data_IF_675215817619
#
_entry.id   IF_675215817619
#
_cell.length_a   1.000
_cell.length_b   1.000
_cell.length_c   1.000
_cell.angle_alpha   90.00
_cell.angle_beta   90.00
_cell.angle_gamma   90.00
#
_symmetry.space_group_name_H-M   'P 1'
#
loop_
_entity.id
_entity.type
_entity.pdbx_description
1 polymer ?
#
# COMPACT_ATOMS: atom_id res chain seq x y z
N UNK A 1 -19.52 13.41 -14.31
CA UNK A 1 -20.36 12.56 -12.94
C UNK A 1 -18.86 12.98 -11.99
N UNK A 2 -19.86 13.39 -10.62
CA UNK A 2 -18.63 13.59 -9.69
C UNK A 2 -18.14 12.25 -9.20
N UNK A 3 -17.57 11.58 -8.69
CA UNK A 3 -17.00 10.68 -8.35
C UNK A 3 -17.60 10.43 -6.54
N UNK A 4 -18.24 9.56 -6.25
CA UNK A 4 -18.96 9.67 -4.93
C UNK A 4 -18.22 9.55 -3.64
N UNK A 5 -17.48 8.79 -3.78
CA UNK A 5 -15.90 8.99 -2.70
C UNK A 5 -14.66 9.42 -3.26
N UNK A 6 -15.35 10.65 -3.47
CA UNK A 6 -14.01 11.51 -3.95
C UNK A 6 -13.21 12.26 -2.81
N UNK A 7 -14.34 12.40 -1.57
CA UNK A 7 -13.62 13.08 -0.38
C UNK A 7 -13.01 11.87 0.58
N UNK A 8 -13.73 10.85 0.56
CA UNK A 8 -12.99 9.98 0.99
C UNK A 8 -11.27 9.34 0.37
N UNK A 9 -11.17 9.25 -1.11
CA UNK A 9 -10.06 9.06 -1.60
C UNK A 9 -8.82 10.07 -1.54
N UNK A 10 -9.77 11.20 -1.13
CA UNK A 10 -8.52 12.98 -0.85
C UNK A 10 -8.07 12.61 0.37
N UNK A 11 -9.29 12.43 1.20
CA UNK A 11 -8.77 12.37 2.91
C UNK A 11 -8.02 11.28 3.47
N UNK A 12 -7.74 9.93 2.22
CA UNK A 12 -6.94 8.98 2.44
C UNK A 12 -5.17 9.08 1.75
N UNK A 13 -5.19 10.05 0.83
CA UNK A 13 -3.76 10.93 0.31
C UNK A 13 -2.94 12.01 1.34
N UNK A 14 -4.59 12.74 1.59
CA UNK A 14 -4.28 13.77 3.01
C UNK A 14 -3.61 13.05 4.07
N UNK A 15 -4.30 11.77 4.40
CA UNK A 15 -3.75 11.36 5.85
C UNK A 15 -2.42 10.73 5.61
N UNK A 16 -1.76 10.13 4.07
CA UNK A 16 -0.53 9.57 4.42
C UNK A 16 0.53 10.91 4.34
N UNK A 17 -0.25 12.24 3.44
CA UNK A 17 0.78 12.72 3.12
C UNK A 17 0.82 13.80 4.26
N UNK A 18 -0.09 13.38 5.38
CA UNK A 18 0.40 13.73 7.18
C UNK A 18 1.13 13.21 7.81
N UNK A 19 0.89 11.88 7.77
CA UNK A 19 2.20 11.02 8.35
C UNK A 19 3.79 11.21 7.59
N UNK A 20 4.04 11.68 6.09
CA UNK A 20 5.04 12.17 5.85
C UNK A 20 5.30 13.38 6.60
N UNK A 21 4.87 14.51 6.31
CA UNK A 21 4.76 15.96 7.07
C UNK A 21 5.26 15.78 8.72
N UNK A 22 4.72 14.95 9.15
CA UNK A 22 5.20 14.36 10.63
C UNK A 22 6.36 13.83 11.06
N UNK A 23 6.66 13.35 10.40
CA UNK A 23 7.84 12.30 10.32
C UNK A 23 9.44 13.33 10.24
N UNK A 24 9.78 13.73 11.27
CA UNK A 24 11.01 14.30 11.03
C UNK A 24 12.42 13.90 10.37
N UNK A 25 12.43 12.40 10.35
CA UNK A 25 13.87 12.06 9.75
C UNK A 25 13.47 12.05 8.27
N UNK A 26 12.29 12.65 7.60
CA UNK A 26 11.99 12.86 6.03
C UNK A 26 11.39 14.10 5.43
N UNK A 27 10.82 14.73 7.03
CA UNK A 27 10.29 16.06 6.29
C UNK A 27 11.14 17.11 6.26
N UNK A 28 11.99 17.24 6.46
CA UNK A 28 13.69 18.29 6.28
C UNK A 28 14.16 18.16 4.99
N UNK A 29 14.10 17.27 4.14
CA UNK A 29 14.16 17.00 3.11
C UNK A 29 13.41 17.74 1.69
N UNK A 30 14.53 18.67 1.18
CA UNK A 30 13.94 19.75 0.04
C UNK A 30 12.87 19.16 -1.07
N UNK A 31 13.47 17.72 -1.33
CA UNK A 31 12.31 17.09 -2.35
C UNK A 31 11.03 16.90 -2.18
N UNK A 32 10.79 15.96 -0.57
CA UNK A 32 9.70 15.82 0.10
C UNK A 32 9.08 16.92 0.03
N UNK A 33 9.14 18.01 0.70
CA UNK A 33 8.89 19.46 0.68
C UNK A 33 8.20 20.17 -0.41
N UNK A 34 8.74 19.62 -1.62
CA UNK A 34 8.31 20.02 -3.15
C UNK A 34 7.20 19.18 -3.66
N UNK A 35 7.55 17.61 -3.03
CA UNK A 35 6.51 16.73 -3.09
C UNK A 35 5.22 17.12 -2.56
N UNK A 36 4.96 17.16 -1.37
CA UNK A 36 4.01 17.91 -0.59
C UNK A 36 3.36 19.24 -1.02
N UNK A 37 3.86 19.73 -1.29
CA UNK A 37 3.61 21.50 -2.12
C UNK A 37 2.29 21.10 -3.35
N UNK A 38 2.84 19.88 -4.12
CA UNK A 38 1.87 19.47 -4.96
C UNK A 38 0.59 19.26 -4.29
N UNK A 39 0.58 18.45 -3.53
CA UNK A 39 -0.36 17.81 -2.76
C UNK A 39 -1.23 18.87 -2.46
N UNK A 40 -0.45 20.34 -1.47
CA UNK A 40 -1.35 21.05 -0.76
C UNK A 40 -1.51 22.17 -1.75
N UNK A 41 -1.35 22.52 -2.98
CA UNK A 41 -1.84 23.17 -3.76
C UNK A 41 -2.97 22.55 -5.00
N UNK A 42 -3.14 21.25 -4.60
CA UNK A 42 -3.78 20.94 -6.08
C UNK A 42 -4.97 19.80 -4.97
N UNK A 43 -4.62 19.04 -3.73
CA UNK A 43 -5.64 17.75 -3.36
C UNK A 43 -6.54 16.90 -4.45
N UNK A 44 -5.48 16.72 -5.60
CA UNK A 44 -5.78 15.91 -6.52
C UNK A 44 -5.13 14.99 -6.99
N UNK A 45 -5.47 13.62 -6.66
CA UNK A 45 -4.56 12.53 -6.24
C UNK A 45 -4.16 11.93 -8.10
N UNK A 46 -5.26 12.61 -8.92
CA UNK A 46 -3.99 12.70 -10.41
C UNK A 46 -2.77 13.54 -10.72
N UNK A 47 -3.24 14.58 -10.05
CA UNK A 47 -2.00 15.59 -10.56
C UNK A 47 -0.85 15.09 -9.66
N UNK A 48 -1.25 14.62 -8.46
CA UNK A 48 -0.07 14.32 -7.55
C UNK A 48 0.64 12.69 -8.12
N UNK A 49 0.15 12.59 -8.40
CA UNK A 49 0.80 10.87 -9.07
C UNK A 49 1.35 11.27 -9.97
N UNK A 50 1.32 12.03 -11.22
CA UNK A 50 1.95 12.64 -12.19
C UNK A 50 2.84 13.63 -11.64
N UNK A 51 3.00 13.84 -10.75
CA UNK A 51 4.10 14.45 -10.10
C UNK A 51 5.34 13.50 -9.53
N UNK A 52 4.66 12.71 -8.68
CA UNK A 52 5.48 11.45 -8.35
C UNK A 52 6.20 10.53 -9.28
N UNK A 53 5.30 10.23 -10.41
CA UNK A 53 5.90 9.10 -11.36
C UNK A 53 6.94 10.51 -12.30
N UNK A 54 7.02 12.11 -12.19
CA UNK A 54 7.86 13.04 -12.81
C UNK A 54 9.11 12.79 -11.84
N UNK A 55 9.51 12.33 -10.47
CA UNK A 55 10.44 12.64 -9.40
C UNK A 55 11.17 11.25 -10.07
N UNK A 56 9.77 10.36 -9.90
CA UNK A 56 10.75 9.24 -10.15
C UNK A 56 11.53 9.04 -11.58
N UNK A 57 11.01 9.60 -12.66
CA UNK A 57 11.99 9.74 -13.69
C UNK A 57 13.60 10.79 -13.37
N UNK A 58 12.78 11.65 -13.35
CA UNK A 58 14.23 12.05 -12.98
C UNK A 58 15.17 11.34 -11.50
N UNK A 59 14.78 10.70 -10.86
CA UNK A 59 15.62 10.02 -9.82
C UNK A 59 16.32 8.88 -10.94
N UNK A 60 15.98 8.51 -11.64
CA UNK A 60 16.52 7.41 -12.41
C UNK A 60 17.71 7.69 -13.43
N UNK A 61 16.89 8.74 -13.75
CA UNK A 61 18.22 9.51 -14.67
C UNK A 61 19.24 9.96 -14.07
N UNK A 62 18.57 10.46 -13.08
CA UNK A 62 19.35 11.44 -11.99
C UNK A 62 21.13 10.37 -11.29
N UNK A 63 20.33 8.93 -10.92
CA UNK A 63 21.20 7.86 -10.90
C UNK A 63 21.93 7.08 -12.16
N UNK A 64 21.15 6.87 -13.16
CA UNK A 64 22.15 6.79 -14.40
C UNK A 64 23.55 7.64 -14.67
N UNK A 65 23.80 8.58 -14.04
CA UNK A 65 24.48 9.81 -14.77
C UNK A 65 25.38 9.63 -13.13
N UNK A 66 25.52 8.95 -12.54
CA UNK A 66 26.06 9.01 -11.27
C UNK A 66 27.51 7.91 -11.84
N UNK A 67 28.64 7.77 -10.47
CA UNK A 67 30.12 7.28 -10.59
C UNK A 67 29.93 6.31 -9.22
N UNK A 68 30.04 5.09 -9.23
CA UNK A 68 29.93 3.93 -8.43
C UNK A 68 30.16 5.00 -6.59
N UNK A 69 31.08 5.52 -6.05
CA UNK A 69 31.58 6.46 -4.85
C UNK A 69 30.51 7.40 -4.80
N UNK A 70 29.78 8.33 -6.06
CA UNK A 70 28.47 9.37 -5.54
C UNK A 70 27.37 8.27 -5.31
N UNK A 71 27.34 7.35 -5.86
CA UNK A 71 25.69 6.32 -5.40
C UNK A 71 26.19 5.72 -4.17
N UNK A 72 26.93 6.13 -3.77
CA UNK A 72 27.11 4.75 -1.86
C UNK A 72 26.79 5.98 -0.99
N UNK A 73 26.76 6.82 -1.24
CA UNK A 73 26.24 8.20 -0.46
C UNK A 73 25.05 8.68 -0.75
N UNK A 74 24.24 8.28 -1.53
CA UNK A 74 23.07 8.67 -1.93
C UNK A 74 22.40 7.28 -0.96
N UNK A 75 22.99 6.19 -1.17
CA UNK A 75 22.42 4.50 -0.08
C UNK A 75 21.80 4.93 0.69
N UNK A 76 21.53 6.33 1.35
CA UNK A 76 20.43 6.57 3.00
C UNK A 76 19.39 6.83 2.51
N UNK A 77 18.49 5.72 1.32
CA UNK A 77 17.82 6.04 0.47
C UNK A 77 16.22 6.02 1.02
N UNK A 78 15.89 7.05 1.73
CA UNK A 78 14.79 7.18 2.12
C UNK A 78 13.71 7.92 1.30
N UNK A 79 14.11 8.65 -0.11
CA UNK A 79 13.16 9.39 -0.70
C UNK A 79 12.97 8.19 -2.17
N UNK A 80 13.52 7.86 -2.77
CA UNK A 80 12.96 6.91 -3.66
C UNK A 80 12.39 5.79 -2.55
N UNK A 81 12.13 5.38 -1.51
CA UNK A 81 11.31 4.18 -1.03
C UNK A 81 10.08 5.21 -0.77
N UNK A 82 10.03 5.91 -0.47
CA UNK A 82 9.17 7.56 0.01
C UNK A 82 8.40 7.33 -1.47
N UNK A 83 8.74 7.41 -2.57
CA UNK A 83 8.24 8.17 -3.75
C UNK A 83 7.27 6.87 -4.49
N UNK A 84 8.34 5.60 -3.95
CA UNK A 84 7.67 3.95 -4.29
C UNK A 84 6.07 4.06 -3.81
N UNK A 85 6.27 4.05 -2.28
CA UNK A 85 5.13 3.65 -1.35
C UNK A 85 4.23 5.02 -1.54
N UNK A 86 4.44 5.96 -1.87
CA UNK A 86 3.36 6.84 -2.33
C UNK A 86 2.88 6.62 -3.78
N UNK A 87 3.89 6.57 -4.45
CA UNK A 87 3.63 6.05 -5.86
C UNK A 87 1.93 5.15 -5.88
N UNK A 88 2.71 3.64 -5.35
CA UNK A 88 1.68 2.63 -5.24
C UNK A 88 0.53 3.07 -4.44
N UNK A 89 0.69 3.48 -3.46
CA UNK A 89 -0.30 4.00 -2.41
C UNK A 89 -1.76 5.07 -3.37
N UNK A 90 -1.12 5.79 -4.54
CA UNK A 90 -2.04 6.53 -4.91
C UNK A 90 -2.31 5.96 -6.53
N UNK A 91 -1.63 5.05 -7.08
CA UNK A 91 -2.35 4.09 -8.16
C UNK A 91 -3.07 3.00 -8.05
N UNK A 92 -2.47 2.34 -6.32
CA UNK A 92 -4.03 1.62 -5.71
C UNK A 92 -5.63 2.05 -5.58
N UNK A 93 -5.34 3.52 -5.41
CA UNK A 93 -6.63 4.13 -5.48
C UNK A 93 -7.27 4.87 -6.70
N UNK A 94 -6.37 5.35 -7.61
CA UNK A 94 -6.91 5.14 -8.84
C UNK A 94 -7.33 4.24 -9.52
N UNK A 95 -6.73 2.62 -9.57
CA UNK A 95 -7.56 1.44 -10.24
C UNK A 95 -8.90 1.72 -9.65
N UNK A 96 -8.78 1.42 -8.33
CA UNK A 96 -10.44 1.60 -7.64
C UNK A 96 -11.25 2.50 -8.00
N UNK A 97 -10.86 3.88 -8.53
CA UNK A 97 -11.80 4.50 -9.45
C UNK A 97 -11.77 4.49 -10.28
N UNK A 98 -10.68 3.70 -11.39
CA UNK A 98 -11.09 3.52 -13.00
C UNK A 98 -12.22 2.00 -12.74
N UNK A 99 -12.06 1.04 -12.01
CA UNK A 99 -12.73 -0.20 -12.01
C UNK A 99 -13.88 -0.23 -11.41
N UNK A 100 -14.27 1.36 -10.48
CA UNK A 100 -15.78 1.70 -10.22
C UNK A 100 -16.41 2.49 -11.17
N UNK A 101 -15.87 3.20 -11.99
CA UNK A 101 -16.52 3.71 -13.33
C UNK A 101 -17.00 2.89 -14.55
N UNK A 102 -15.90 1.35 -14.65
CA UNK A 102 -16.19 0.85 -15.84
C UNK A 102 -17.54 -0.51 -15.07
N UNK A 103 -17.69 -0.37 -13.70
CA UNK A 103 -18.67 -1.44 -13.61
C UNK A 103 -20.05 -1.20 -14.06
N UNK A 104 -20.88 -1.94 -14.82
CA UNK A 104 -21.95 -2.17 -15.56
C UNK A 104 -22.60 -3.28 -14.55
N UNK A 105 -23.78 -2.95 -13.73
CA UNK A 105 -25.04 -3.41 -12.83
C UNK A 105 -25.07 -4.52 -14.35
N UNK A 106 -24.77 -5.74 -13.70
CA UNK A 106 -25.21 -7.33 -14.49
C UNK A 106 -27.22 -7.03 -14.48
N UNK A 107 -27.33 -7.33 -15.91
CA UNK A 107 -28.76 -7.23 -15.96
C UNK A 107 -29.22 -8.07 -15.18
N UNK A 108 -30.23 -8.03 -14.33
CA UNK A 108 -30.90 -8.77 -13.57
C UNK A 108 -31.34 -8.22 -12.11
N UNK A 109 -32.66 -8.33 -12.10
CA UNK A 109 -33.79 -7.95 -10.57
C UNK A 109 -33.02 -8.12 -9.49
N UNK A 110 -31.84 -7.50 -8.42
CA UNK A 110 -31.66 -6.87 -7.71
C UNK A 110 -30.33 -6.16 -8.07
N UNK A 111 -31.20 -4.30 -7.47
CA UNK A 111 -30.00 -3.30 -8.15
C UNK A 111 -29.03 -3.09 -6.60
N UNK A 112 -27.86 -3.78 -7.27
CA UNK A 112 -26.91 -3.73 -5.79
C UNK A 112 -26.96 -2.17 -5.08
N UNK A 113 -26.66 -2.19 -3.79
CA UNK A 113 -26.46 -0.74 -3.09
C UNK A 113 -25.03 -0.23 -3.71
N UNK A 114 -24.79 0.79 -3.65
CA UNK A 114 -23.50 1.20 -4.27
C UNK A 114 -22.30 0.70 -3.09
N UNK A 115 -22.95 0.25 -1.74
CA UNK A 115 -21.94 -0.30 -0.66
C UNK A 115 -21.25 -2.06 -1.21
N UNK A 116 -22.12 -2.79 -1.88
CA UNK A 116 -22.08 -3.89 -1.84
C UNK A 116 -20.88 -3.66 -3.41
N UNK A 117 -22.13 -2.74 -4.55
CA UNK A 117 -21.02 -2.50 -5.36
C UNK A 117 -19.53 -2.31 -5.27
N UNK A 118 -19.06 -1.22 -4.09
CA UNK A 118 -17.75 -1.27 -4.10
C UNK A 118 -17.38 -2.07 -3.12
N UNK A 119 -17.58 -2.82 -2.77
CA UNK A 119 -16.89 -4.23 -2.06
C UNK A 119 -16.80 -5.26 -3.26
N UNK A 120 -17.41 -5.38 -4.50
CA UNK A 120 -17.52 -6.35 -5.48
C UNK A 120 -16.33 -5.48 -6.07
N UNK A 121 -16.05 -4.23 -6.57
CA UNK A 121 -14.61 -3.45 -7.30
C UNK A 121 -13.62 -3.62 -6.50
N UNK A 122 -13.92 -4.20 -5.07
CA UNK A 122 -12.69 -3.90 -4.58
C UNK A 122 -12.30 -5.31 -4.38
N UNK A 123 -13.02 -6.19 -4.32
CA UNK A 123 -12.61 -8.05 -4.41
C UNK A 123 -12.48 -8.24 -5.78
N UNK A 124 -12.79 -7.65 -6.92
CA UNK A 124 -11.92 -7.48 -8.18
C UNK A 124 -10.80 -7.38 -8.07
N UNK A 125 -10.33 -5.94 -7.42
CA UNK A 125 -8.67 -5.43 -7.62
C UNK A 125 -8.22 -6.19 -6.71
N UNK A 126 -8.60 -7.23 -6.00
CA UNK A 126 -8.10 -7.83 -4.57
C UNK A 126 -7.48 -9.17 -5.84
N UNK A 127 -8.32 -9.20 -6.10
CA UNK A 127 -7.97 -10.85 -6.98
C UNK A 127 -7.24 -10.97 -8.02
N UNK A 128 -6.96 -9.25 -8.14
CA UNK A 128 -5.99 -9.03 -9.61
C UNK A 128 -5.17 -8.98 -9.23
N UNK A 129 -4.72 -8.76 -7.53
CA UNK A 129 -3.76 -8.06 -7.32
C UNK A 129 -2.34 -9.32 -6.82
N UNK A 130 -3.92 -10.20 -6.26
CA UNK A 130 -3.06 -11.60 -6.08
C UNK A 130 -2.76 -12.83 -7.44
N UNK A 131 -2.96 -12.47 -8.32
CA UNK A 131 -3.28 -13.14 -9.48
C UNK A 131 -1.29 -12.62 -10.32
N UNK A 132 -1.70 -11.32 -10.30
CA UNK A 132 -0.33 -10.51 -10.40
C UNK A 132 0.93 -11.12 -9.45
N UNK A 133 0.91 -11.28 -8.50
CA UNK A 133 1.51 -11.89 -7.77
C UNK A 133 1.79 -13.12 -7.26
N UNK A 134 0.95 -14.00 -7.40
CA UNK A 134 1.28 -15.39 -7.49
C UNK A 134 1.85 -16.30 -8.33
N UNK A 135 2.10 -15.57 -9.79
CA UNK A 135 2.76 -16.46 -10.43
C UNK A 135 4.25 -15.66 -10.16
N UNK A 136 4.62 -14.59 -10.00
CA UNK A 136 6.03 -14.34 -9.49
C UNK A 136 6.62 -15.21 -8.30
N UNK A 137 5.97 -15.08 -7.54
CA UNK A 137 6.26 -16.24 -5.83
C UNK A 137 6.17 -17.33 -6.65
N UNK A 138 6.19 -18.09 -7.73
CA UNK A 138 6.26 -19.57 -7.54
C UNK A 138 8.01 -19.66 -8.28
N UNK A 139 8.35 -18.57 -8.94
CA UNK A 139 9.34 -18.69 -9.80
C UNK A 139 10.71 -18.06 -9.03
N UNK A 140 10.60 -17.47 -7.40
CA UNK A 140 11.27 -17.02 -6.86
C UNK A 140 12.37 -18.07 -6.63
N UNK A 141 13.18 -17.47 -6.47
CA UNK A 141 14.66 -18.57 -5.61
C UNK A 141 15.22 -17.51 -4.55
N UNK A 142 14.98 -18.18 -3.42
CA UNK A 142 15.52 -17.70 -2.11
C UNK A 142 16.78 -18.41 -1.19
N UNK A 143 17.43 -17.85 -0.65
CA UNK A 143 18.12 -18.62 0.47
C UNK A 143 17.56 -19.68 1.50
N UNK A 144 18.34 -20.80 1.41
CA UNK A 144 17.65 -21.66 2.56
C UNK A 144 16.81 -21.29 3.51
N UNK A 145 17.37 -20.02 4.49
CA UNK A 145 16.70 -19.68 5.29
C UNK A 145 15.43 -18.78 5.48
N UNK A 146 14.84 -18.81 4.28
CA UNK A 146 13.80 -17.91 3.70
C UNK A 146 12.77 -18.76 3.15
N UNK A 147 13.00 -20.10 2.96
CA UNK A 147 12.33 -21.22 1.70
C UNK A 147 10.96 -21.18 2.66
N UNK A 148 11.33 -21.88 3.71
CA UNK A 148 9.61 -22.01 4.48
C UNK A 148 8.55 -20.73 4.42
N UNK A 149 9.26 -19.76 4.62
CA UNK A 149 8.42 -18.46 4.60
C UNK A 149 7.97 -18.32 3.50
N UNK A 150 8.73 -18.45 2.25
CA UNK A 150 8.42 -18.49 0.77
C UNK A 150 6.81 -19.75 0.54
N UNK A 151 7.67 -20.85 1.10
CA UNK A 151 6.24 -22.31 0.51
C UNK A 151 5.09 -21.67 1.52
N UNK A 152 5.38 -21.32 2.29
CA UNK A 152 3.75 -20.80 3.71
C UNK A 152 3.32 -19.59 2.81
N UNK A 153 3.67 -18.49 2.44
CA UNK A 153 2.95 -17.61 1.55
C UNK A 153 2.32 -18.32 0.47
N UNK A 154 3.14 -18.96 -0.65
CA UNK A 154 3.07 -19.43 -1.72
C UNK A 154 1.53 -20.78 -1.38
N UNK A 155 1.03 -21.47 -0.13
CA UNK A 155 0.09 -22.07 0.20
C UNK A 155 -1.01 -21.03 0.68
N UNK A 156 -0.64 -20.27 1.42
CA UNK A 156 -1.59 -19.14 2.32
C UNK A 156 -2.37 -18.21 1.01
N UNK A 157 -2.00 -17.89 -0.30
CA UNK A 157 -2.45 -17.28 -1.69
C UNK A 157 -2.96 -18.19 -2.35
N UNK A 158 -2.02 -19.35 -2.30
CA UNK A 158 -3.33 -20.36 -3.55
C UNK A 158 -4.59 -20.99 -2.55
N UNK A 159 -4.85 -20.76 -1.41
CA UNK A 159 -5.93 -21.27 -0.74
C UNK A 159 -6.70 -20.14 -1.24
N UNK A 160 -5.93 -18.33 -1.14
CA UNK A 160 -7.20 -17.22 -1.08
C UNK A 160 -7.77 -17.28 -2.62
N UNK A 161 -6.81 -17.87 -3.39
CA UNK A 161 -7.59 -17.71 -4.74
C UNK A 161 -8.71 -18.84 -5.26
N UNK A 162 -9.06 -19.88 -4.08
CA UNK A 162 -9.68 -20.55 -3.82
C UNK A 162 -11.01 -19.83 -3.18
N UNK A 163 -11.05 -18.98 -2.85
CA UNK A 163 -11.56 -19.01 -1.87
C UNK A 163 -13.08 -16.93 -2.49
N UNK A 164 -12.52 -16.69 -3.81
CA UNK A 164 -13.44 -15.74 -4.32
C UNK A 164 -14.88 -16.16 -4.17
N UNK A 165 -15.09 -16.76 -4.01
CA UNK A 165 -16.70 -16.84 -4.30
C UNK A 165 -17.50 -16.25 -2.67
N UNK A 166 -16.98 -16.22 -1.78
CA UNK A 166 -17.05 -15.68 -0.35
C UNK A 166 -16.28 -14.61 0.56
N UNK A 167 -17.00 -13.88 0.08
CA UNK A 167 -16.09 -12.32 0.21
C UNK A 167 -16.03 -12.16 1.50
N UNK A 168 -16.69 -12.55 2.44
CA UNK A 168 -15.69 -12.28 3.90
C UNK A 168 -14.65 -13.44 4.21
N UNK A 169 -15.03 -14.87 3.37
CA UNK A 169 -13.68 -15.58 3.57
C UNK A 169 -12.34 -14.72 2.54
N UNK A 170 -12.60 -14.42 1.99
CA UNK A 170 -11.72 -13.29 1.44
C UNK A 170 -10.83 -12.94 2.20
N UNK A 171 -11.56 -12.05 2.23
CA UNK A 171 -11.14 -10.40 3.67
C UNK A 171 -10.52 -10.99 4.95
N UNK A 172 -11.05 -12.53 5.31
CA UNK A 172 -10.72 -12.73 6.67
C UNK A 172 -9.09 -13.56 6.26
N UNK A 173 -8.48 -14.20 4.93
CA UNK A 173 -7.58 -14.92 4.35
C UNK A 173 -6.65 -13.36 4.25
N UNK A 174 -7.16 -12.59 3.25
CA UNK A 174 -6.43 -11.72 3.29
C UNK A 174 -5.64 -10.91 4.30
N UNK A 175 -6.57 -10.61 5.67
CA UNK A 175 -5.72 -10.40 6.98
C UNK A 175 -4.71 -10.58 7.18
N UNK A 176 -5.14 -12.66 7.37
CA UNK A 176 -4.56 -13.52 7.55
C UNK A 176 -2.57 -13.59 6.73
N UNK A 177 -2.71 -13.43 5.75
CA UNK A 177 -1.67 -13.09 4.68
C UNK A 177 -1.11 -12.05 4.57
N UNK A 178 -1.70 -10.58 5.07
CA UNK A 178 -0.96 -9.42 5.45
C UNK A 178 0.01 -9.64 6.63
N UNK A 179 -1.09 -10.34 7.55
CA UNK A 179 -0.34 -9.96 8.89
C UNK A 179 1.04 -11.35 8.60
N UNK A 180 0.88 -12.60 8.33
CA UNK A 180 1.65 -13.35 7.99
C UNK A 180 3.21 -12.53 7.25
N UNK A 181 2.77 -11.69 6.49
CA UNK A 181 3.79 -11.41 5.16
C UNK A 181 4.11 -10.29 5.99
N UNK A 182 3.90 -9.55 7.53
CA UNK A 182 4.62 -8.20 8.54
C UNK A 182 5.34 -8.93 9.07
N UNK A 183 4.91 -10.12 9.84
CA UNK A 183 5.67 -11.01 10.87
C UNK A 183 6.64 -11.49 9.92
N UNK A 184 6.74 -12.03 9.17
CA UNK A 184 7.78 -13.02 8.40
C UNK A 184 8.67 -11.55 7.71
N UNK A 185 8.72 -10.64 7.57
CA UNK A 185 9.38 -9.14 7.50
C UNK A 185 10.44 -9.20 8.35
N UNK A 186 9.29 -8.99 9.39
CA UNK A 186 9.99 -8.42 11.01
C UNK A 186 11.26 -9.67 11.64
N UNK A 187 10.56 -10.86 11.04
CA UNK A 187 11.82 -11.78 11.71
C UNK A 187 13.06 -12.11 10.46
N UNK A 188 12.42 -11.67 9.00
CA UNK A 188 13.68 -12.23 7.81
C UNK A 188 15.06 -10.80 8.05
N UNK A 189 13.93 -9.72 8.05
CA UNK A 189 15.05 -8.40 8.10
C UNK A 189 16.18 -8.14 9.58
N UNK A 190 15.47 -9.18 10.72
CA UNK A 190 16.31 -9.37 12.21
C UNK A 190 17.23 -10.32 11.60
N UNK A 191 17.33 -11.22 10.91
CA UNK A 191 17.93 -12.84 11.27
C UNK A 191 19.57 -12.53 10.38
N UNK A 192 20.57 -12.30 11.27
CA UNK A 192 21.57 -12.67 11.53
C UNK A 192 22.28 -13.57 10.74
N UNK A 193 22.19 -13.79 9.08
CA UNK A 193 22.49 -15.04 7.99
C UNK A 193 23.90 -14.34 7.40
N UNK A 194 24.61 -15.16 7.05
CA UNK A 194 26.20 -14.43 6.82
C UNK A 194 25.92 -15.06 5.03
N UNK A 195 25.34 -14.16 3.78
CA UNK A 195 24.86 -14.27 2.50
C UNK A 195 25.88 -14.34 1.84
N UNK A 196 25.86 -15.16 0.86
CA UNK A 196 26.78 -14.58 -0.81
C UNK A 196 26.25 -13.35 -1.25
N UNK A 197 26.87 -12.62 -2.13
CA UNK A 197 26.24 -11.77 -2.68
C UNK A 197 24.97 -12.62 -3.61
N UNK A 198 24.94 -13.50 -4.47
CA UNK A 198 23.87 -14.03 -5.15
C UNK A 198 22.58 -13.58 -4.00
N UNK A 199 22.95 -14.48 -2.46
CA UNK A 199 21.98 -14.71 -1.71
C UNK A 199 21.35 -13.65 -1.19
N UNK A 200 21.85 -12.47 -0.73
CA UNK A 200 21.43 -11.33 -0.90
C UNK A 200 20.54 -10.53 -2.16
N UNK A 201 21.37 -10.68 -2.96
CA UNK A 201 20.43 -9.87 -4.52
C UNK A 201 19.24 -10.90 -4.53
N UNK A 202 19.08 -12.32 -4.26
CA UNK A 202 17.77 -13.34 -3.76
C UNK A 202 17.18 -12.58 -2.55
N UNK A 203 17.41 -12.45 -1.59
CA UNK A 203 17.11 -12.21 -0.15
C UNK A 203 16.48 -10.83 -0.69
N UNK A 204 16.81 -9.78 -1.28
CA UNK A 204 16.43 -8.40 -1.02
C UNK A 204 15.12 -8.38 -2.53
N UNK A 205 15.04 -9.60 -3.46
CA UNK A 205 14.03 -9.33 -4.39
C UNK A 205 13.15 -9.76 -3.40
N UNK A 206 13.21 -11.01 -2.80
CA UNK A 206 12.00 -11.68 -2.24
C UNK A 206 11.60 -10.47 -1.41
N UNK A 207 12.19 -9.80 -0.31
CA UNK A 207 11.86 -9.19 0.97
C UNK A 207 10.62 -7.56 0.23
N UNK A 208 11.64 -7.17 -1.04
CA UNK A 208 10.66 -6.24 -1.47
C UNK A 208 9.63 -6.65 -2.67
N UNK A 209 9.26 -7.48 -2.67
CA UNK A 209 8.38 -8.33 -3.10
C UNK A 209 7.70 -8.22 -1.79
N UNK A 210 7.66 -8.99 -0.96
CA UNK A 210 7.15 -8.97 0.11
C UNK A 210 5.89 -7.15 0.92
N UNK A 211 7.30 -6.21 0.81
CA UNK A 211 7.09 -5.10 1.15
C UNK A 211 6.00 -4.56 -0.04
N UNK A 212 6.27 -4.82 -1.66
CA UNK A 212 5.25 -4.26 -2.28
C UNK A 212 3.93 -5.33 -1.99
N UNK A 213 3.50 -6.23 -1.67
CA UNK A 213 2.75 -6.83 -1.87
C UNK A 213 2.02 -6.32 -0.64
N UNK A 214 2.66 -6.41 0.38
CA UNK A 214 1.83 -6.01 2.16
C UNK A 214 1.14 -4.70 2.03
N UNK A 215 1.98 -3.66 1.10
CA UNK A 215 1.38 -2.53 1.24
C UNK A 215 0.21 -2.11 0.24
N UNK A 216 0.13 -2.62 -1.20
CA UNK A 216 -0.79 -2.57 -1.65
C UNK A 216 -2.59 -3.63 -1.21
N UNK A 217 -1.97 -4.44 -0.26
CA UNK A 217 -3.46 -5.04 0.26
C UNK A 217 -3.44 -4.43 1.33
N UNK A 218 -2.90 -3.59 2.45
CA UNK A 218 -3.18 -2.67 3.30
C UNK A 218 -3.92 -1.62 2.88
N UNK A 219 -3.57 -1.24 1.64
CA UNK A 219 -4.35 -0.26 0.57
C UNK A 219 -5.78 -0.29 0.89
N UNK A 220 -6.20 -1.62 -0.01
CA UNK A 220 -6.74 -2.22 -0.14
C UNK A 220 -8.17 -2.45 0.74
N UNK A 221 -7.49 -3.05 1.83
CA UNK A 221 -7.86 -3.48 3.08
C UNK A 221 -8.58 -2.32 4.08
N UNK A 222 -8.11 -0.66 3.91
CA UNK A 222 -8.06 0.68 4.88
C UNK A 222 -9.39 1.15 3.69
N UNK A 223 -9.00 0.93 1.71
CA UNK A 223 -10.27 1.56 1.33
C UNK A 223 -11.48 0.72 1.36
N UNK A 224 -11.73 -0.83 1.73
CA UNK A 224 -12.72 -1.48 2.52
C UNK A 224 -13.32 -1.22 3.62
N UNK A 225 -12.28 -0.50 4.31
CA UNK A 225 -13.03 -0.41 6.17
C UNK A 225 -13.55 1.05 6.23
N UNK A 226 -12.75 2.13 5.28
CA UNK A 226 -13.36 3.48 5.48
C UNK A 226 -14.76 3.17 4.60
N UNK A 227 -14.91 2.48 3.72
CA UNK A 227 -16.09 2.39 3.01
C UNK A 227 -17.20 1.60 4.17
N UNK A 228 -17.09 0.88 4.81
CA UNK A 228 -17.60 0.19 5.77
C UNK A 228 -18.38 1.04 6.68
N UNK A 229 -17.23 2.16 6.72
CA UNK A 229 -18.11 3.17 7.89
C UNK A 229 -18.79 4.31 7.30
N UNK A 230 -18.29 4.74 6.17
CA UNK A 230 -19.44 5.44 5.75
C UNK A 230 -20.98 4.69 5.23
N UNK A 231 -21.02 3.36 5.17
CA UNK A 231 -21.99 2.67 5.22
C UNK A 231 -22.90 2.53 6.76
N UNK A 232 -22.20 2.20 7.54
CA UNK A 232 -22.65 2.06 9.04
C UNK A 232 -23.00 3.34 9.91
N UNK A 233 -22.03 4.19 9.74
CA UNK A 233 -22.53 5.91 9.91
C UNK A 233 -23.77 6.05 9.05
N UNK A 234 -24.16 5.50 7.66
CA UNK A 234 -25.53 6.20 7.07
C UNK A 234 -26.63 5.37 7.72
N UNK A 235 -26.03 3.74 7.93
CA UNK A 235 -27.86 2.76 8.77
C UNK A 235 -27.42 2.75 10.18
N UNK A 236 -26.88 3.99 10.82
CA UNK A 236 -26.83 4.45 12.37
C UNK A 236 -26.23 3.84 13.13
N UNK A 237 -25.48 2.67 12.28
CA UNK A 237 -25.11 1.43 13.12
C UNK A 237 -23.63 2.30 13.79
N UNK A 238 -23.44 2.36 14.93
CA UNK A 238 -22.43 2.73 16.04
C UNK A 238 -21.57 1.71 17.09
N UNK A 239 -20.81 1.88 17.43
CA UNK A 239 -19.50 0.95 18.27
C UNK A 239 -18.98 0.03 17.81
N UNK A 240 -18.69 0.23 16.07
CA UNK A 240 -17.96 -1.11 15.35
C UNK A 240 -16.39 -0.46 16.05
N UNK A 241 -15.67 -1.51 15.88
CA UNK A 241 -13.98 -1.22 15.99
C UNK A 241 -13.35 -1.50 14.36
N UNK A 242 -12.95 -0.92 13.74
CA UNK A 242 -12.43 -0.36 12.49
C UNK A 242 -10.66 -0.48 12.52
N UNK A 243 -10.21 -1.62 12.90
CA UNK A 243 -8.58 -2.09 13.57
C UNK A 243 -7.77 -1.17 12.33
N UNK A 244 -8.11 -0.91 10.82
CA UNK A 244 -7.15 -0.91 10.41
C UNK A 244 -6.37 0.60 9.79
N UNK A 245 -7.91 1.76 10.12
CA UNK A 245 -8.10 2.92 10.24
C UNK A 245 -7.87 3.61 11.80
N UNK A 246 -8.58 2.59 12.75
CA UNK A 246 -7.81 3.05 14.35
C UNK A 246 -6.54 3.29 14.70
N UNK A 247 -5.66 2.34 13.57
CA UNK A 247 -4.10 1.90 14.30
C UNK A 247 -3.64 3.28 13.36
N UNK A 248 -3.70 3.82 11.97
CA UNK A 248 -3.39 4.31 11.18
C UNK A 248 -3.83 6.04 11.93
N UNK A 249 -4.99 6.29 12.70
CA UNK A 249 -5.26 7.58 13.42
C UNK A 249 -3.98 7.48 14.72
N UNK A 250 -3.84 6.97 15.09
CA UNK A 250 -2.69 6.48 16.26
C UNK A 250 -1.80 6.59 15.63
N UNK A 251 -1.25 6.03 14.81
CA UNK A 251 -0.22 6.33 14.04
C UNK A 251 0.27 8.15 14.17
N UNK A 252 -0.89 8.44 13.11
CA UNK A 252 -1.16 10.01 12.65
C UNK A 252 -0.74 10.74 14.23
N UNK A 253 -1.66 10.44 15.30
CA UNK A 253 -1.72 11.06 16.69
C UNK A 253 -0.26 10.98 17.17
N UNK A 254 0.44 9.70 17.29
CA UNK A 254 2.02 9.71 17.54
C UNK A 254 2.79 10.39 17.01
N UNK A 255 2.74 10.77 15.86
CA UNK A 255 3.83 11.45 15.11
C UNK A 255 3.51 13.16 15.40
N UNK A 256 2.05 13.32 15.30
CA UNK A 256 1.89 14.67 15.68
C UNK A 256 2.39 15.07 17.03
N UNK A 257 2.38 14.39 18.03
CA UNK A 257 3.21 14.64 19.34
C UNK A 257 4.38 14.56 19.33
N UNK A 258 5.41 13.81 18.06
CA UNK A 258 6.72 13.66 18.13
C UNK A 258 7.19 14.99 17.45
N UNK A 259 6.04 15.66 16.44
CA UNK A 259 6.66 16.96 15.97
C UNK A 259 6.66 17.94 16.81
N UNK A 260 5.47 18.14 17.54
CA UNK A 260 5.63 19.23 18.64
C UNK A 260 6.70 19.26 19.65
N UNK A 261 7.18 18.11 20.16
CA UNK A 261 8.19 17.76 21.24
C UNK A 261 9.42 18.37 20.81
N UNK A 262 9.54 18.72 18.85
CA UNK A 262 10.91 18.47 18.23
C UNK A 262 10.82 20.38 17.98
N UNK A 263 10.10 20.85 18.14
CA UNK A 263 9.87 22.35 18.12
C UNK A 263 9.83 23.17 19.27
N UNK A 264 10.02 22.43 20.67
CA UNK A 264 10.05 23.69 21.51
C UNK A 264 11.36 22.71 22.21
#
# INVERSE_FOLDING_TARGET
MKFKYNDLLISLVEEQVLLIKYNSEINQEMKVKELIKSWDSTHNIKTFQKEIEKQMVKFVKYREKLNDFELSEMDSFVWPSLLIEMGRFTDTLLNFVENSKNWVHPSGDDELTEYELSQLVLLFQLKDEYMIHVLPLMEFEVPKFMSEGLDNLQDLLGKALNNFGDFDKVIKQTKTIYQYGSDLLDVLQNTAELLTEKDVAQANQFLNWIISFKDTIYIIMLLLEKITIIDDDANGINDQIYEISDAREKQLEMLKKLAVKLEN
#
